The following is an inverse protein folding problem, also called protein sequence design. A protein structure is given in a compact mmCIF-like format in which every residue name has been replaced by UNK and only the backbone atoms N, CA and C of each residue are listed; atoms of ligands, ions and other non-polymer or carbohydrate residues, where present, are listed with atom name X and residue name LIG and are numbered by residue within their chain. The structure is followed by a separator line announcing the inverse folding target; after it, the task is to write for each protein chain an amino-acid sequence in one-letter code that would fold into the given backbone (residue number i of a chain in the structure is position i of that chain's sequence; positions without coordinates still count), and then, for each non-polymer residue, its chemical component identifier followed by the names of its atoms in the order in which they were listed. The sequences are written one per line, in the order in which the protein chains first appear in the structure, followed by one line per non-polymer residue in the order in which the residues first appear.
data_IF_555118009565
#
_entry.id   IF_555118009565
#
_cell.length_a   1.000
_cell.length_b   1.000
_cell.length_c   1.000
_cell.angle_alpha   90.00
_cell.angle_beta   90.00
_cell.angle_gamma   90.00
#
_symmetry.space_group_name_H-M   'P 1'
#
loop_
_entity.id
_entity.type
_entity.pdbx_description
1 polymer ?
#
# COMPACT_ATOMS: atom_id res chain seq x y z
N UNK A 1 9.93 28.05 -6.45
CA UNK A 1 9.58 26.85 -7.34
C UNK A 1 10.36 25.43 -6.41
N UNK A 2 9.09 24.70 -6.43
CA UNK A 2 9.40 23.65 -5.59
C UNK A 2 10.82 22.92 -6.02
N UNK A 3 11.71 22.22 -5.46
CA UNK A 3 12.61 21.40 -6.15
C UNK A 3 12.00 20.16 -6.61
N UNK A 4 12.91 19.16 -7.65
CA UNK A 4 12.36 18.24 -8.35
C UNK A 4 12.02 16.99 -7.62
N UNK A 5 12.81 17.03 -6.28
CA UNK A 5 12.47 15.81 -5.22
C UNK A 5 11.10 16.07 -4.69
N UNK A 6 10.39 17.66 -4.38
CA UNK A 6 9.68 17.93 -3.73
C UNK A 6 8.36 17.49 -4.61
N UNK A 7 8.59 17.55 -5.98
CA UNK A 7 7.65 17.54 -7.08
C UNK A 7 7.42 16.15 -7.69
N UNK A 8 8.35 15.12 -7.26
CA UNK A 8 8.18 13.85 -7.27
C UNK A 8 7.66 13.32 -6.16
N UNK A 9 8.13 13.70 -5.01
CA UNK A 9 7.11 13.44 -3.51
C UNK A 9 5.68 13.58 -3.98
N UNK A 10 5.57 14.75 -4.17
CA UNK A 10 3.78 15.05 -4.18
C UNK A 10 3.03 14.34 -5.45
N UNK A 11 3.54 13.76 -6.72
CA UNK A 11 3.20 13.05 -7.65
C UNK A 11 3.16 11.71 -6.90
N UNK A 12 3.89 11.15 -6.71
CA UNK A 12 3.79 10.05 -5.49
C UNK A 12 2.84 9.66 -4.58
N UNK A 13 2.30 10.86 -3.57
CA UNK A 13 1.37 10.57 -2.82
C UNK A 13 0.16 10.94 -3.57
N UNK A 14 -0.27 11.70 -4.65
CA UNK A 14 -1.40 11.77 -5.71
C UNK A 14 -1.36 10.30 -5.98
N UNK A 15 -0.78 9.58 -6.68
CA UNK A 15 -0.85 8.72 -7.02
C UNK A 15 -1.05 7.07 -6.28
N UNK A 16 -0.87 7.36 -4.84
CA UNK A 16 -0.82 6.63 -4.21
C UNK A 16 -2.18 6.46 -2.90
N UNK A 17 -2.61 7.93 -3.33
CA UNK A 17 -3.99 8.43 -2.95
C UNK A 17 -5.07 7.70 -3.79
N UNK A 18 -4.82 7.69 -5.13
CA UNK A 18 -5.60 6.98 -5.86
C UNK A 18 -5.65 5.54 -5.90
N UNK A 19 -4.68 4.86 -6.08
CA UNK A 19 -4.70 3.28 -5.74
C UNK A 19 -5.67 2.92 -4.41
N UNK A 20 -5.22 3.96 -3.40
CA UNK A 20 -6.10 3.35 -2.38
C UNK A 20 -8.07 3.53 -2.49
N UNK A 21 -8.31 4.78 -3.37
CA UNK A 21 -9.82 4.93 -3.63
C UNK A 21 -9.84 3.74 -4.65
N UNK A 22 -9.32 2.93 -5.46
CA UNK A 22 -9.86 1.88 -6.00
C UNK A 22 -10.41 0.41 -5.13
N UNK A 23 -9.31 0.54 -4.19
CA UNK A 23 -9.56 -0.40 -2.69
C UNK A 23 -10.12 0.27 -1.89
N UNK A 24 -11.02 1.35 -1.93
CA UNK A 24 -12.06 1.62 -0.92
C UNK A 24 -11.98 2.48 -0.39
N UNK A 25 -10.66 2.67 -0.07
CA UNK A 25 -10.14 3.63 1.07
C UNK A 25 -9.33 4.95 1.07
N UNK A 26 -9.79 5.58 2.10
CA UNK A 26 -9.21 6.99 2.12
C UNK A 26 -8.10 7.34 2.42
N UNK A 27 -7.48 8.54 2.11
CA UNK A 27 -6.54 9.08 2.63
C UNK A 27 -6.04 9.06 4.74
N UNK A 28 -7.73 9.22 4.73
CA UNK A 28 -7.77 9.44 6.20
C UNK A 28 -7.68 8.11 7.05
N UNK A 29 -7.75 6.93 6.27
CA UNK A 29 -7.57 6.09 6.70
C UNK A 29 -5.85 5.20 7.28
N UNK A 30 -5.41 6.22 6.37
CA UNK A 30 -3.77 5.83 6.59
C UNK A 30 -2.87 6.16 7.84
N UNK A 31 -2.36 5.53 9.11
CA UNK A 31 -2.08 6.08 10.04
C UNK A 31 -1.06 7.18 9.48
N UNK A 32 -0.96 8.28 10.33
CA UNK A 32 -0.02 9.23 10.70
C UNK A 32 1.20 8.98 11.69
N UNK A 33 1.71 8.22 11.87
CA UNK A 33 2.69 8.27 12.51
C UNK A 33 3.78 8.17 12.41
N UNK A 34 5.06 8.75 12.75
CA UNK A 34 6.26 9.03 12.32
C UNK A 34 7.00 7.52 12.45
N UNK A 35 6.59 6.58 13.41
CA UNK A 35 7.27 5.39 12.98
C UNK A 35 7.27 4.79 11.65
N UNK A 36 5.96 4.64 11.32
CA UNK A 36 5.48 3.98 9.99
C UNK A 36 5.62 4.85 9.10
N UNK A 37 6.23 5.58 8.63
CA UNK A 37 6.18 6.40 6.87
C UNK A 37 4.98 5.72 6.35
N UNK A 38 4.04 6.53 6.09
CA UNK A 38 3.13 6.19 4.75
C UNK A 38 4.03 6.51 3.22
N UNK A 39 3.47 5.80 2.11
CA UNK A 39 3.92 5.71 1.08
C UNK A 39 5.41 5.41 0.61
N UNK A 40 5.91 4.59 1.37
CA UNK A 40 7.31 4.04 1.45
C UNK A 40 7.33 3.25 -0.32
N UNK A 41 8.06 3.42 -0.94
CA UNK A 41 8.95 2.42 -1.81
C UNK A 41 9.81 1.32 -1.39
N UNK A 42 9.55 0.41 -1.59
CA UNK A 42 10.38 -0.76 -0.47
C UNK A 42 10.74 -2.25 -1.32
N UNK A 43 12.03 -2.24 -1.66
CA UNK A 43 12.19 -3.77 -2.20
C UNK A 43 12.89 -4.27 -1.14
N UNK A 44 12.24 -5.52 -1.07
CA UNK A 44 12.19 -7.03 -0.35
C UNK A 44 13.77 -7.65 -0.95
N UNK A 45 13.74 -7.38 -2.19
CA UNK A 45 14.65 -8.25 -3.04
C UNK A 45 15.58 -7.99 -3.33
N UNK A 46 17.07 -7.97 -2.86
CA UNK A 46 18.25 -7.96 -3.58
C UNK A 46 18.16 -7.71 -5.24
N UNK A 47 17.79 -6.57 -5.72
CA UNK A 47 18.02 -6.53 -6.99
C UNK A 47 17.13 -5.32 -7.52
N UNK A 48 16.47 -4.51 -7.00
CA UNK A 48 16.11 -3.09 -7.12
C UNK A 48 14.69 -3.11 -8.15
N UNK A 49 14.33 -4.42 -8.57
CA UNK A 49 13.14 -4.09 -9.52
C UNK A 49 11.83 -5.30 -8.99
N UNK A 50 11.44 -4.76 -7.85
CA UNK A 50 10.43 -5.10 -7.17
C UNK A 50 9.68 -4.34 -6.35
N UNK A 51 10.02 -2.88 -6.18
CA UNK A 51 9.53 -2.26 -5.02
C UNK A 51 8.09 -2.61 -4.50
N UNK A 52 7.96 -2.57 -3.19
CA UNK A 52 5.81 -2.30 -3.21
C UNK A 52 6.01 -0.62 -2.75
N UNK A 53 4.75 -0.44 -2.65
CA UNK A 53 4.48 0.79 -1.94
C UNK A 53 3.42 0.36 -0.55
N UNK A 54 4.53 0.53 0.01
CA UNK A 54 4.04 0.40 1.88
C UNK A 54 2.82 1.43 2.49
N UNK A 55 1.58 0.78 2.75
CA UNK A 55 0.95 1.85 2.61
C UNK A 55 0.20 1.74 5.09
N UNK A 56 0.68 2.18 6.06
CA UNK A 56 0.20 1.86 7.05
C UNK A 56 -1.03 2.33 7.29
N UNK A 57 -2.04 1.30 7.48
CA UNK A 57 -3.82 2.00 8.31
C UNK A 57 -3.42 2.01 9.92
N UNK A 58 -4.49 2.89 9.75
CA UNK A 58 -5.15 3.09 11.34
C UNK A 58 -5.46 1.65 12.02
N UNK A 59 -6.11 0.74 11.76
CA UNK A 59 -6.97 0.04 12.11
C UNK A 59 -6.44 -1.22 11.53
N UNK A 60 -6.36 -2.84 11.96
CA UNK A 60 -6.75 -3.87 11.37
C UNK A 60 -7.36 -4.47 10.57
N UNK A 61 -9.21 -3.44 11.38
CA UNK A 61 -10.41 -3.57 10.78
C UNK A 61 -10.32 -3.30 9.31
N UNK A 62 -9.73 -1.91 9.19
CA UNK A 62 -9.77 -1.90 7.84
C UNK A 62 -9.01 -3.17 6.46
N UNK A 63 -8.05 -3.58 6.90
CA UNK A 63 -7.77 -4.49 6.29
C UNK A 63 -8.27 -5.48 5.81
N UNK A 64 -9.76 -5.95 6.81
CA UNK A 64 -10.49 -6.69 7.22
C UNK A 64 -11.41 -6.30 6.04
N UNK A 65 -12.05 -4.83 5.83
CA UNK A 65 -13.20 -4.32 5.29
C UNK A 65 -12.43 -4.39 3.82
N UNK A 66 -11.40 -4.28 3.81
CA UNK A 66 -10.97 -4.27 2.14
C UNK A 66 -10.71 -5.62 1.73
N UNK A 67 -11.19 -6.56 2.26
CA UNK A 67 -11.29 -8.33 1.80
C UNK A 67 -12.31 -7.82 1.17
N UNK A 68 -12.35 -8.57 -0.09
CA UNK A 68 -13.08 -8.90 -1.23
C UNK A 68 -13.89 -7.60 -1.64
N UNK A 69 -13.45 -6.64 -2.55
CA UNK A 69 -13.12 -6.92 -3.89
C UNK A 69 -12.02 -6.85 -4.59
N UNK A 70 -11.59 -7.10 -5.64
CA UNK A 70 -10.28 -6.77 -6.78
C UNK A 70 -10.25 -5.06 -6.53
N UNK A 71 -9.34 -4.72 -7.03
CA UNK A 71 -9.61 -3.03 -7.56
C UNK A 71 -10.60 -2.76 -8.36
N UNK A 72 -11.47 -1.67 -7.88
CA UNK A 72 -12.71 -1.10 -8.46
C UNK A 72 -12.21 -1.08 -10.18
N UNK A 73 -11.06 -0.70 -10.81
CA UNK A 73 -10.41 -0.35 -12.13
C UNK A 73 -9.20 -1.10 -12.11
N UNK A 74 -8.72 -2.50 -12.58
CA UNK A 74 -7.70 -2.91 -12.72
C UNK A 74 -6.93 -2.50 -13.32
N UNK A 75 -7.07 -1.65 -14.69
CA UNK A 75 -6.83 -1.39 -15.83
C UNK A 75 -5.81 0.27 -14.89
N UNK A 76 -7.04 0.81 -14.48
CA UNK A 76 -6.24 2.55 -13.99
C UNK A 76 -5.09 1.66 -12.76
N UNK A 77 -5.51 0.96 -11.98
CA UNK A 77 -4.76 0.19 -10.99
C UNK A 77 -3.39 -0.42 -11.40
N UNK A 78 -3.23 -1.04 -12.51
CA UNK A 78 -1.65 -1.44 -13.01
C UNK A 78 -0.98 0.05 -13.29
N UNK A 79 -1.95 1.26 -14.31
CA UNK A 79 -1.21 2.17 -14.54
C UNK A 79 -0.86 2.92 -13.18
N UNK A 80 -1.07 3.23 -12.73
CA UNK A 80 -0.95 3.76 -11.26
C UNK A 80 0.43 3.07 -10.75
N UNK A 81 0.30 1.95 -10.68
CA UNK A 81 1.26 1.00 -10.17
C UNK A 81 2.84 1.13 -11.56
N UNK A 82 2.19 1.42 -12.00
CA UNK A 82 3.68 1.69 -13.07
C UNK A 82 4.30 3.36 -12.95
N UNK A 83 3.23 4.36 -13.00
CA UNK A 83 3.77 5.85 -12.48
C UNK A 83 4.10 5.88 -10.68
N UNK A 84 3.89 4.62 -10.03
CA UNK A 84 5.38 4.60 -9.02
C UNK A 84 6.15 3.47 -9.19
N UNK A 85 6.28 3.35 -10.30
CA UNK A 85 7.64 2.07 -10.56
C UNK A 85 7.24 0.81 -9.10
N UNK A 86 6.32 0.87 -8.95
CA UNK A 86 5.59 -0.07 -8.23
C UNK A 86 4.87 -1.89 -8.54
N UNK A 87 5.36 -2.77 -7.90
CA UNK A 87 4.80 -3.89 -8.20
C UNK A 87 3.49 -4.23 -7.35
N UNK A 88 2.87 -3.62 -6.64
CA UNK A 88 1.65 -3.48 -5.89
C UNK A 88 1.64 -2.95 -4.48
N UNK A 89 0.44 -2.72 -3.87
CA UNK A 89 0.55 -1.91 -2.49
C UNK A 89 0.64 -3.49 -1.57
N UNK A 90 1.18 -2.92 -0.23
CA UNK A 90 1.16 -3.74 0.77
C UNK A 90 0.71 -2.90 1.50
N UNK A 91 -0.43 -3.16 2.32
CA UNK A 91 -1.55 -2.29 3.63
C UNK A 91 -1.33 -3.06 4.60
N UNK A 92 -0.48 -2.50 5.56
CA UNK A 92 -0.35 -3.08 7.04
C UNK A 92 -0.69 -2.34 8.37
N UNK A 93 -1.16 -3.05 9.12
CA UNK A 93 -1.61 -2.07 10.54
C UNK A 93 -0.52 -3.17 11.74
N UNK A 94 -0.17 -2.14 12.52
CA UNK A 94 0.05 -2.99 13.52
C UNK A 94 -0.85 -2.92 14.76
N UNK A 95 -0.70 -4.72 15.17
CA UNK A 95 -2.33 -5.30 15.66
C UNK A 95 -1.81 -4.19 17.48
N UNK A 96 -2.85 -3.70 17.70
CA UNK A 96 -2.92 -2.93 19.31
C UNK A 96 -3.48 -4.19 20.30
N UNK A 97 -2.63 -5.26 20.38
CA UNK A 97 -3.66 -6.40 21.30
C UNK A 97 -1.83 -6.52 21.89
N UNK A 98 -2.18 -6.18 23.76
CA UNK A 98 -1.56 -6.19 24.66
C UNK A 98 -0.12 -7.37 24.60
N UNK A 99 -0.57 -8.22 24.03
CA UNK A 99 0.13 -10.09 23.82
C UNK A 99 1.43 -9.57 22.93
N UNK A 100 1.43 -8.87 21.95
CA UNK A 100 2.69 -8.76 21.09
C UNK A 100 3.00 -7.22 20.69
N UNK A 101 3.87 -6.32 21.21
CA UNK A 101 3.61 -5.03 20.91
C UNK A 101 4.50 -5.12 19.41
N UNK A 102 4.82 -6.25 18.83
CA UNK A 102 5.43 -6.34 17.51
C UNK A 102 5.11 -7.05 16.13
N UNK A 103 3.44 -7.32 16.03
CA UNK A 103 2.69 -8.06 15.50
C UNK A 103 2.15 -7.35 14.37
N UNK A 104 2.33 -7.50 13.33
CA UNK A 104 1.14 -6.73 12.26
C UNK A 104 0.81 -7.83 11.37
N UNK A 105 -0.86 -6.97 11.17
CA UNK A 105 -1.57 -7.91 9.98
C UNK A 105 -1.15 -7.12 8.91
N UNK A 106 -1.31 -7.39 7.67
CA UNK A 106 -0.70 -7.56 6.39
C UNK A 106 -1.56 -7.62 5.20
N UNK A 107 -2.16 -6.98 4.07
CA UNK A 107 -2.30 -7.67 2.48
C UNK A 107 -1.69 -7.19 1.86
N UNK A 108 -1.16 -7.77 0.63
CA UNK A 108 -0.85 -7.11 -0.65
C UNK A 108 -1.80 -7.39 -1.87
N UNK A 109 -1.87 -6.32 -2.26
CA UNK A 109 -2.60 -6.30 -3.88
C UNK A 109 -1.47 -5.92 -4.86
N UNK A 110 -1.32 -7.38 -5.43
CA UNK A 110 -0.59 -6.94 -6.54
C UNK A 110 -0.65 -6.62 -7.80
N UNK A 111 0.28 -5.66 -8.73
CA UNK A 111 -0.10 -4.61 -9.87
C UNK A 111 -0.86 -5.62 -11.27
N UNK A 112 -0.82 -6.76 -11.10
CA UNK A 112 -1.55 -7.70 -12.16
C UNK A 112 -1.98 -8.80 -11.67
N UNK A 113 -3.35 -8.28 -10.06
CA UNK A 113 -4.24 -8.52 -9.94
C UNK A 113 -5.60 -8.86 -10.28
N UNK A 114 -5.97 -9.87 -10.86
CA UNK A 114 -7.05 -10.23 -11.77
C UNK A 114 -7.78 -11.41 -10.42
N UNK A 115 -6.84 -12.08 -9.18
CA UNK A 115 -7.32 -12.38 -8.65
C UNK A 115 -7.98 -11.44 -7.04
N UNK A 116 -9.27 -12.01 -6.45
CA UNK A 116 -9.55 -10.92 -5.52
C UNK A 116 -8.68 -10.70 -4.07
N UNK A 117 -7.68 -11.62 -3.74
CA UNK A 117 -6.87 -11.45 -2.70
C UNK A 117 -5.85 -12.55 -2.89
N UNK A 118 -4.28 -12.49 -2.81
CA UNK A 118 -3.39 -13.48 -2.57
C UNK A 118 -3.27 -14.00 -1.10
N UNK A 119 -4.40 -15.27 -0.45
CA UNK A 119 -4.40 -15.11 1.02
C UNK A 119 -2.97 -16.17 1.24
N UNK A 120 -1.46 -15.26 1.17
CA UNK A 120 -0.06 -16.09 1.61
C UNK A 120 1.19 -15.08 1.34
N UNK A 121 1.06 -14.25 2.44
CA UNK A 121 2.53 -14.10 2.75
C UNK A 121 3.42 -14.74 3.28
N UNK A 122 3.97 -14.94 2.33
CA UNK A 122 5.31 -15.83 2.66
C UNK A 122 5.93 -16.77 1.75
N UNK A 123 7.13 -16.01 1.15
CA UNK A 123 8.49 -16.89 0.51
C UNK A 123 9.34 -15.65 0.49
#
# INVERSE_FOLDING_TARGET
VPSAVETDRHRNVVAAHKLLSLLRLSPSDVADDPRYPAYVHASVVGGGRRAKTLVPLRSAHLLHDVCAPAPSDPARYRELCDVLDSTGLYLYSPRTSDASPSSFECRQFPRASAYPEDPATGK
#
